data_IF_232854522374
#
_entry.id   IF_232854522374
#
_cell.length_a   1.000
_cell.length_b   1.000
_cell.length_c   1.000
_cell.angle_alpha   90.00
_cell.angle_beta   90.00
_cell.angle_gamma   90.00
#
_symmetry.space_group_name_H-M   'P 1'
#
loop_
_entity.id
_entity.type
_entity.pdbx_description
1 polymer ?
#
# COMPACT_ATOMS: atom_id res chain seq x y z
N UNK A 1 22.32 -26.11 -16.24
CA UNK A 1 22.84 -25.01 -16.98
C UNK A 1 23.88 -24.86 -17.08
N UNK A 2 24.80 -25.91 -17.52
CA UNK A 2 26.18 -25.93 -17.12
C UNK A 2 26.60 -26.00 -18.97
N UNK A 3 26.19 -25.60 -19.80
CA UNK A 3 26.56 -25.48 -21.28
C UNK A 3 25.96 -24.23 -22.26
N UNK A 4 25.03 -23.33 -21.72
CA UNK A 4 24.54 -22.71 -22.90
C UNK A 4 25.05 -21.07 -22.98
N UNK A 5 26.17 -20.87 -22.57
CA UNK A 5 26.90 -19.42 -22.51
C UNK A 5 28.25 -19.45 -22.13
N UNK A 6 28.59 -18.78 -22.54
CA UNK A 6 30.24 -18.40 -22.02
C UNK A 6 30.46 -17.84 -20.18
N UNK A 7 31.23 -18.73 -19.54
CA UNK A 7 31.02 -18.06 -18.13
C UNK A 7 30.94 -16.39 -18.05
N UNK A 8 31.99 -15.90 -18.98
CA UNK A 8 31.69 -14.66 -18.75
C UNK A 8 30.09 -13.31 -19.04
N UNK A 9 29.56 -14.12 -19.90
CA UNK A 9 28.29 -13.82 -20.73
C UNK A 9 27.16 -14.08 -19.81
N UNK A 10 27.22 -15.33 -19.01
CA UNK A 10 26.36 -15.64 -17.81
C UNK A 10 26.35 -14.66 -16.62
N UNK A 11 27.39 -14.70 -16.60
CA UNK A 11 27.62 -13.21 -15.02
C UNK A 11 27.34 -11.81 -15.53
N UNK A 12 27.38 -11.58 -16.97
CA UNK A 12 26.87 -10.43 -17.91
C UNK A 12 25.42 -10.04 -17.42
N UNK A 13 24.38 -11.06 -17.81
CA UNK A 13 23.01 -11.21 -17.95
C UNK A 13 22.42 -11.21 -16.37
N UNK A 14 23.42 -12.11 -15.59
CA UNK A 14 22.84 -11.54 -14.45
C UNK A 14 23.29 -10.25 -13.44
N UNK A 15 24.14 -9.71 -13.95
CA UNK A 15 24.52 -8.49 -13.34
C UNK A 15 23.43 -7.02 -14.01
N UNK A 16 22.74 -7.58 -15.62
CA UNK A 16 21.80 -6.68 -16.19
C UNK A 16 20.49 -6.78 -15.82
N UNK A 17 20.15 -8.40 -15.04
CA UNK A 17 19.03 -8.71 -14.42
C UNK A 17 18.88 -8.18 -12.77
N UNK A 18 19.90 -7.78 -12.13
CA UNK A 18 20.07 -7.28 -10.67
C UNK A 18 19.94 -5.80 -11.44
N UNK A 19 20.72 -5.22 -11.93
CA UNK A 19 20.36 -3.48 -12.43
C UNK A 19 19.27 -3.45 -12.56
N UNK A 20 17.78 -4.04 -13.43
CA UNK A 20 17.21 -3.78 -13.96
C UNK A 20 15.81 -3.95 -12.60
N UNK A 21 16.09 -5.17 -11.58
CA UNK A 21 15.28 -5.06 -10.65
C UNK A 21 15.69 -3.95 -9.61
N UNK A 22 16.61 -3.67 -9.10
CA UNK A 22 16.82 -2.76 -8.70
C UNK A 22 16.72 -1.17 -8.96
N UNK A 23 16.83 -1.03 -10.44
CA UNK A 23 16.00 -0.20 -10.89
C UNK A 23 14.66 0.24 -10.45
N UNK A 24 13.84 -0.70 -10.47
CA UNK A 24 11.94 -0.51 -10.49
C UNK A 24 11.58 -0.90 -9.21
N UNK A 25 12.79 -1.26 -8.00
CA UNK A 25 12.25 -1.38 -6.57
C UNK A 25 12.90 -0.08 -5.83
N UNK A 26 13.66 0.91 -6.79
CA UNK A 26 14.77 2.15 -6.30
C UNK A 26 13.39 3.41 -6.49
N UNK A 27 12.55 3.00 -7.41
CA UNK A 27 11.95 4.08 -8.42
C UNK A 27 10.30 3.99 -7.49
N UNK A 28 10.31 2.64 -7.17
CA UNK A 28 8.89 2.50 -6.58
C UNK A 28 8.97 3.05 -5.11
N UNK A 29 10.31 2.38 -4.46
CA UNK A 29 10.38 3.04 -2.99
C UNK A 29 10.97 4.58 -2.91
N UNK A 30 10.82 5.38 -3.46
CA UNK A 30 11.14 6.28 -3.60
C UNK A 30 9.67 7.27 -3.98
N UNK A 31 8.71 6.68 -5.03
CA UNK A 31 7.73 7.38 -5.45
C UNK A 31 6.69 6.68 -4.03
N UNK A 32 6.42 6.09 -3.39
CA UNK A 32 5.98 5.41 -2.00
C UNK A 32 6.16 6.55 -0.88
N UNK A 33 7.67 7.00 -0.77
CA UNK A 33 8.26 7.44 -0.09
C UNK A 33 7.73 9.42 -0.12
N UNK A 34 7.76 9.75 -1.43
CA UNK A 34 7.54 10.51 -1.50
C UNK A 34 5.82 11.26 -1.31
N UNK A 35 5.20 10.05 -1.74
CA UNK A 35 3.48 10.38 -1.93
C UNK A 35 3.34 10.03 0.01
N UNK A 36 4.01 9.33 0.70
CA UNK A 36 3.79 9.53 2.16
C UNK A 36 4.29 10.88 2.68
N UNK A 37 5.33 11.66 2.28
CA UNK A 37 5.85 12.45 3.09
C UNK A 37 5.13 13.83 2.11
N UNK A 38 4.43 13.91 0.89
CA UNK A 38 3.37 14.76 0.62
C UNK A 38 2.48 15.14 0.66
N UNK A 39 1.67 13.73 1.11
CA UNK A 39 0.18 13.60 0.82
C UNK A 39 -0.03 13.41 2.48
N UNK A 40 0.72 12.80 3.29
CA UNK A 40 0.02 12.62 4.41
C UNK A 40 1.22 13.62 5.43
N UNK A 41 2.24 13.55 5.23
CA UNK A 41 2.91 14.27 6.76
C UNK A 41 2.86 15.63 6.33
N UNK A 42 3.02 16.75 4.80
CA UNK A 42 2.56 18.27 4.90
C UNK A 42 1.13 18.10 5.01
N UNK A 43 0.26 17.04 4.94
CA UNK A 43 -1.30 17.49 5.11
C UNK A 43 -1.51 17.89 7.01
N UNK A 44 -0.61 16.90 7.81
CA UNK A 44 -0.79 17.36 9.02
C UNK A 44 0.22 18.42 9.71
N UNK A 45 1.21 18.47 9.20
CA UNK A 45 2.38 19.89 9.75
C UNK A 45 2.34 20.93 8.10
N UNK A 46 1.87 21.63 8.05
CA UNK A 46 1.91 22.03 6.70
C UNK A 46 3.14 23.60 6.59
N UNK A 47 3.50 23.58 8.26
CA UNK A 47 4.91 24.41 8.02
C UNK A 47 5.84 24.05 7.83
N UNK A 48 6.31 22.73 7.58
CA UNK A 48 7.57 22.04 7.40
C UNK A 48 8.25 22.78 6.08
N UNK A 49 9.59 23.34 6.59
CA UNK A 49 10.77 23.81 5.78
C UNK A 49 11.59 22.64 5.38
N UNK A 50 11.70 23.10 3.33
CA UNK A 50 12.10 22.04 2.52
C UNK A 50 13.11 21.20 3.15
N UNK A 51 13.95 21.55 3.76
CA UNK A 51 15.29 20.36 4.38
C UNK A 51 14.81 19.89 5.11
N UNK A 52 13.47 19.52 5.95
CA UNK A 52 13.01 18.76 7.36
C UNK A 52 12.04 17.83 5.73
N UNK A 53 10.91 18.44 5.11
CA UNK A 53 10.87 17.40 3.68
C UNK A 53 11.17 16.60 3.47
N UNK A 54 12.93 17.11 3.20
CA UNK A 54 14.20 15.61 2.11
C UNK A 54 14.10 14.75 3.53
N UNK A 55 14.39 15.21 4.67
CA UNK A 55 14.83 14.56 5.68
C UNK A 55 13.59 13.85 6.19
N UNK A 56 12.59 14.26 5.87
CA UNK A 56 11.35 12.62 6.19
C UNK A 56 11.43 11.94 5.05
N UNK A 57 11.27 12.91 4.04
CA UNK A 57 11.50 11.89 2.41
C UNK A 57 12.38 10.75 3.02
N UNK A 58 13.47 10.72 3.46
CA UNK A 58 14.49 10.10 3.43
C UNK A 58 14.45 8.93 3.99
N UNK A 59 13.41 9.38 5.74
CA UNK A 59 13.54 8.35 6.69
C UNK A 59 12.18 7.21 6.64
N UNK A 60 11.04 8.24 5.59
CA UNK A 60 10.36 7.36 4.98
C UNK A 60 10.49 6.12 4.15
N UNK A 61 11.87 6.64 3.36
CA UNK A 61 12.33 5.38 2.53
C UNK A 61 13.10 4.13 3.30
N UNK A 62 13.97 4.45 4.46
CA UNK A 62 14.10 3.78 5.33
C UNK A 62 13.72 2.51 5.67
N UNK A 63 12.31 3.56 6.73
CA UNK A 63 10.82 2.39 6.66
C UNK A 63 10.20 1.72 6.36
N UNK A 64 9.57 2.01 4.77
CA UNK A 64 9.49 1.48 3.52
C UNK A 64 10.13 0.26 3.56
N UNK A 65 11.26 0.55 3.23
CA UNK A 65 12.61 -0.36 2.67
C UNK A 65 12.66 -1.31 3.81
N UNK A 66 12.55 -1.18 5.77
CA UNK A 66 12.71 -2.45 6.08
C UNK A 66 10.90 -2.72 6.17
N UNK A 67 10.13 -2.72 6.26
CA UNK A 67 8.44 -3.02 6.07
C UNK A 67 8.58 -3.65 4.61
N UNK A 68 8.80 -3.43 3.65
CA UNK A 68 9.35 -4.53 2.19
C UNK A 68 10.21 -5.52 2.62
N UNK A 69 11.18 -5.45 3.54
CA UNK A 69 12.31 -6.43 3.88
C UNK A 69 11.52 -7.17 4.22
N UNK A 70 10.65 -6.99 5.63
CA UNK A 70 10.18 -7.71 6.79
C UNK A 70 8.88 -8.47 6.20
N UNK A 71 8.60 -8.25 4.71
CA UNK A 71 7.35 -8.67 4.37
C UNK A 71 8.09 -9.87 3.55
N UNK A 72 9.44 -9.79 2.71
CA UNK A 72 9.90 -10.54 2.25
C UNK A 72 10.68 -11.84 2.46
N UNK A 73 11.39 -11.51 3.75
CA UNK A 73 11.53 -12.57 4.73
C UNK A 73 10.37 -13.61 4.69
N UNK A 74 8.94 -12.99 5.31
CA UNK A 74 7.57 -13.80 5.72
C UNK A 74 7.11 -14.68 4.82
N UNK A 75 6.93 -14.18 3.38
CA UNK A 75 6.49 -14.13 2.12
C UNK A 75 7.57 -15.33 1.07
N UNK A 76 7.74 -16.62 1.71
CA UNK A 76 8.71 -17.49 0.72
C UNK A 76 8.39 -17.76 -0.70
N UNK A 77 7.01 -17.70 -1.20
CA UNK A 77 6.51 -17.80 -2.85
C UNK A 77 6.53 -16.31 -3.44
N UNK A 78 7.01 -16.39 -4.16
CA UNK A 78 6.48 -14.94 -4.92
C UNK A 78 4.94 -14.82 -5.17
N UNK A 79 4.22 -16.12 -5.91
CA UNK A 79 2.83 -16.26 -5.82
C UNK A 79 2.43 -15.94 -4.95
N UNK A 80 2.36 -16.09 -3.25
CA UNK A 80 2.04 -15.66 -2.54
C UNK A 80 2.14 -14.53 -2.18
N UNK A 81 2.94 -14.23 -2.17
CA UNK A 81 3.71 -12.18 -1.91
C UNK A 81 2.33 -11.85 -2.89
N UNK A 82 2.50 -12.01 -4.69
CA UNK A 82 1.78 -11.19 -5.19
C UNK A 82 0.46 -11.17 -4.76
N UNK A 83 -0.12 -12.49 -4.24
CA UNK A 83 -1.54 -12.58 -3.91
C UNK A 83 -2.28 -12.04 -2.76
N UNK A 84 -0.72 -11.81 -1.85
CA UNK A 84 -0.80 -10.56 -0.61
C UNK A 84 -1.13 -9.35 -0.81
N UNK A 85 -0.06 -9.00 -1.80
CA UNK A 85 -0.28 -7.53 -2.33
C UNK A 85 -1.93 -7.45 -3.23
N UNK A 86 -2.06 -8.25 -3.93
CA UNK A 86 -3.54 -8.15 -4.33
C UNK A 86 -4.38 -7.75 -3.81
N UNK A 87 -4.51 -8.35 -2.15
CA UNK A 87 -5.59 -8.65 -1.80
C UNK A 87 -5.87 -7.65 -1.17
N UNK A 88 -4.31 -6.81 -0.26
CA UNK A 88 -4.75 -5.28 0.25
C UNK A 88 -5.03 -4.63 -0.50
N UNK A 89 -4.43 -4.27 -1.68
CA UNK A 89 -4.88 -3.45 -2.68
C UNK A 89 -6.29 -3.41 -3.47
N UNK A 90 -6.66 -4.63 -3.16
CA UNK A 90 -8.38 -4.70 -3.82
C UNK A 90 -8.93 -4.49 -2.05
N UNK A 91 -8.92 -4.83 -0.90
CA UNK A 91 -9.64 -3.85 0.08
C UNK A 91 -9.19 -2.73 0.49
N UNK A 92 -8.56 -2.41 0.53
CA UNK A 92 -8.16 -1.19 0.57
C UNK A 92 -8.21 0.04 -0.48
N UNK A 93 -8.11 -0.27 -1.59
CA UNK A 93 -8.19 1.04 -2.62
C UNK A 93 -9.36 0.48 -3.86
N UNK A 94 -9.90 -0.12 -3.77
CA UNK A 94 -11.18 -0.40 -4.90
C UNK A 94 -12.55 0.25 -3.89
N UNK A 95 -12.72 0.08 -2.95
CA UNK A 95 -14.34 0.67 -2.68
C UNK A 95 -13.79 2.36 -2.62
N UNK A 96 -12.70 3.18 -2.29
CA UNK A 96 -12.82 4.55 -1.71
C UNK A 96 -12.48 5.31 -3.57
N UNK A 97 -11.71 4.17 -4.34
CA UNK A 97 -11.78 4.72 -5.57
C UNK A 97 -12.91 4.44 -6.46
N UNK A 98 -13.58 3.82 -6.14
CA UNK A 98 -14.84 3.37 -6.62
C UNK A 98 -15.79 4.78 -6.49
N UNK A 99 -16.02 5.09 -5.00
CA UNK A 99 -16.63 6.07 -4.29
C UNK A 99 -16.20 7.14 -4.29
N UNK A 100 -15.01 7.57 -5.15
CA UNK A 100 -14.39 8.92 -5.44
C UNK A 100 -14.96 9.36 -6.68
N UNK A 101 -14.71 8.26 -7.80
CA UNK A 101 -16.02 9.12 -9.02
C UNK A 101 -16.98 9.19 -8.64
N UNK A 102 -17.73 8.57 -8.03
CA UNK A 102 -19.49 8.82 -7.76
C UNK A 102 -18.98 10.33 -6.93
N UNK A 103 -17.94 11.40 -6.36
CA UNK A 103 -18.34 11.72 -5.33
C UNK A 103 -19.34 12.52 -5.13
N UNK A 104 -19.92 13.34 -6.79
CA UNK A 104 -21.35 14.09 -6.68
C UNK A 104 -22.41 13.74 -6.42
N UNK A 105 -22.39 11.99 -6.29
CA UNK A 105 -23.69 11.55 -5.81
C UNK A 105 -23.51 11.17 -4.18
N UNK A 106 -22.61 11.02 -4.11
CA UNK A 106 -22.10 10.19 -2.32
C UNK A 106 -21.39 11.42 -1.46
N UNK A 107 -21.35 12.29 -1.52
CA UNK A 107 -20.99 13.12 -0.66
C UNK A 107 -19.83 13.26 0.20
N UNK A 108 -18.53 12.26 -0.28
CA UNK A 108 -17.72 11.47 -0.06
C UNK A 108 -16.65 12.82 0.05
N UNK A 109 -16.63 12.32 1.80
CA UNK A 109 -15.34 13.50 1.97
C UNK A 109 -13.55 12.93 2.20
N UNK A 110 -12.89 13.55 1.88
CA UNK A 110 -11.19 13.55 1.52
C UNK A 110 -10.80 12.60 2.96
N UNK A 111 -11.20 13.36 4.19
CA UNK A 111 -10.97 12.57 5.19
C UNK A 111 -11.91 10.88 5.32
N UNK A 112 -12.91 10.94 5.06
CA UNK A 112 -13.22 9.82 4.37
C UNK A 112 -12.69 8.58 3.72
N UNK A 113 -12.52 8.68 2.97
CA UNK A 113 -11.40 7.84 1.82
C UNK A 113 -10.21 7.68 2.48
N UNK A 114 -9.79 8.62 2.92
CA UNK A 114 -8.17 8.19 3.43
C UNK A 114 -8.47 7.06 4.46
N UNK A 115 -9.37 7.20 5.98
CA UNK A 115 -9.61 6.29 6.76
C UNK A 115 -10.04 5.13 6.27
N UNK A 116 -11.06 5.06 5.22
CA UNK A 116 -11.33 3.24 5.21
C UNK A 116 -10.07 3.44 3.61
N UNK A 117 -9.52 3.77 3.29
CA UNK A 117 -7.91 3.02 2.47
C UNK A 117 -7.62 2.51 3.33
N UNK A 118 -6.56 3.60 4.55
CA UNK A 118 -5.67 2.92 5.52
C UNK A 118 -6.66 2.06 6.53
N UNK A 119 -7.82 1.93 6.42
CA UNK A 119 -8.27 0.52 7.09
C UNK A 119 -9.06 -0.26 7.04
N UNK A 120 -9.48 -0.30 5.51
CA UNK A 120 -9.21 -1.53 4.63
C UNK A 120 -8.25 -2.35 4.19
N UNK A 121 -7.46 -1.40 3.84
CA UNK A 121 -5.56 -1.72 3.64
C UNK A 121 -5.28 -2.43 5.09
N UNK A 122 -5.43 -1.92 6.27
CA UNK A 122 -5.23 -2.35 7.21
C UNK A 122 -5.82 -4.00 7.78
N UNK A 123 -7.04 -3.89 7.75
CA UNK A 123 -8.03 -5.47 7.98
C UNK A 123 -7.15 -6.48 6.68
N UNK A 124 -7.17 -6.07 6.09
CA UNK A 124 -7.01 -6.70 4.45
C UNK A 124 -5.59 -7.59 5.23
N UNK A 125 -4.58 -6.39 5.55
CA UNK A 125 -3.17 -6.95 6.61
C UNK A 125 -3.34 -7.99 7.39
N UNK A 126 -4.47 -7.55 8.49
CA UNK A 126 -4.79 -8.19 9.84
C UNK A 126 -5.22 -9.29 9.47
N UNK A 127 -6.13 -9.64 8.10
CA UNK A 127 -7.17 -10.63 8.27
C UNK A 127 -6.10 -11.75 7.10
N UNK A 128 -4.99 -11.39 7.10
CA UNK A 128 -4.07 -12.02 6.38
C UNK A 128 -2.57 -13.14 7.55
N UNK A 129 -2.96 -12.02 8.08
CA UNK A 129 -1.49 -12.23 9.72
C UNK A 129 -2.42 -12.85 10.48
N UNK A 130 -2.52 -14.24 10.77
CA UNK A 130 -2.79 -15.50 11.47
C UNK A 130 -3.10 -14.89 12.78
N UNK A 131 -4.08 -14.56 13.08
CA UNK A 131 -4.54 -13.85 14.59
C UNK A 131 -6.39 -14.49 15.22
N UNK A 132 -7.10 -14.77 14.10
CA UNK A 132 -8.35 -15.12 14.52
C UNK A 132 -8.82 -16.72 13.53
N UNK A 133 -8.73 -17.84 13.90
CA UNK A 133 -9.31 -18.42 13.62
C UNK A 133 -10.45 -18.77 12.89
N UNK A 134 -10.98 -17.95 12.05
CA UNK A 134 -12.44 -18.17 11.71
C UNK A 134 -12.14 -18.83 10.36
N UNK A 135 -13.04 -20.21 10.03
CA UNK A 135 -13.02 -21.21 9.36
C UNK A 135 -13.50 -20.93 7.63
N UNK A 136 -13.17 -19.87 7.28
CA UNK A 136 -13.90 -19.20 6.10
C UNK A 136 -12.18 -18.35 5.43
N UNK A 137 -11.08 -19.28 4.61
CA UNK A 137 -10.14 -18.90 4.38
C UNK A 137 -10.16 -18.45 2.66
N UNK A 138 -11.63 -19.17 2.21
CA UNK A 138 -12.12 -18.42 1.18
C UNK A 138 -12.94 -17.19 0.81
N UNK A 139 -13.19 -16.72 1.64
CA UNK A 139 -14.57 -15.67 1.30
C UNK A 139 -13.53 -14.11 1.77
N UNK A 140 -12.04 -13.91 1.81
CA UNK A 140 -11.69 -13.17 3.12
C UNK A 140 -11.33 -11.92 2.13
N UNK A 141 -11.58 -11.99 0.97
CA UNK A 141 -12.02 -10.64 0.28
C UNK A 141 -12.63 -10.03 -0.03
N UNK A 142 -14.05 -10.80 0.10
CA UNK A 142 -15.59 -10.02 0.08
C UNK A 142 -15.37 -9.86 1.71
N UNK A 143 -15.23 -10.68 2.75
CA UNK A 143 -15.05 -9.75 4.08
C UNK A 143 -13.97 -8.42 3.92
N UNK A 144 -12.63 -8.31 3.47
CA UNK A 144 -12.03 -6.81 3.63
C UNK A 144 -12.83 -6.26 2.45
N UNK A 145 -13.44 -6.44 1.22
CA UNK A 145 -14.22 -5.43 0.38
C UNK A 145 -15.73 -4.72 1.44
N UNK A 146 -16.26 -6.19 2.36
CA UNK A 146 -17.60 -5.53 3.04
C UNK A 146 -16.76 -4.71 4.31
N UNK A 147 -15.72 -4.90 5.10
CA UNK A 147 -15.58 -4.63 5.63
C UNK A 147 -14.95 -2.55 5.86
N UNK A 148 -13.95 -2.61 3.93
CA UNK A 148 -13.81 -1.07 3.82
C UNK A 148 -15.28 -0.32 3.18
N UNK A 149 -16.26 -1.01 2.51
CA UNK A 149 -17.52 -0.47 1.87
C UNK A 149 -18.07 0.18 3.64
N UNK A 150 -18.51 -0.57 4.69
CA UNK A 150 -18.98 -0.19 6.24
C UNK A 150 -17.85 0.95 6.91
N UNK A 151 -16.50 0.89 6.78
CA UNK A 151 -15.94 1.66 7.02
C UNK A 151 -15.99 3.10 6.26
N UNK A 152 -16.01 3.24 4.91
CA UNK A 152 -16.20 4.43 3.82
C UNK A 152 -17.77 5.06 4.53
N UNK A 153 -18.80 4.58 4.23
CA UNK A 153 -19.83 4.84 4.40
C UNK A 153 -20.15 5.34 6.21
N UNK A 154 -19.52 4.26 7.30
CA UNK A 154 -19.72 5.04 8.14
C UNK A 154 -19.02 6.23 8.65
N UNK A 155 -17.79 6.37 8.26
CA UNK A 155 -16.64 7.45 8.40
C UNK A 155 -17.12 8.73 7.53
N UNK A 156 -17.96 8.63 6.34
CA UNK A 156 -18.22 9.38 5.53
C UNK A 156 -19.59 9.98 5.84
N UNK A 157 -20.44 9.49 6.93
CA UNK A 157 -21.74 9.87 7.18
C UNK A 157 -21.73 10.42 8.47
N UNK A 158 -20.33 10.23 9.36
CA UNK A 158 -19.77 10.84 10.91
C UNK A 158 -19.24 12.19 10.38
N UNK A 159 -18.67 12.34 9.76
CA UNK A 159 -17.55 13.47 9.15
C UNK A 159 -18.37 14.34 8.29
N UNK A 160 -19.74 14.17 7.26
CA UNK A 160 -20.57 14.83 6.49
C UNK A 160 -21.33 15.55 7.41
N UNK A 161 -21.35 15.75 8.60
CA UNK A 161 -21.64 16.49 9.53
C UNK A 161 -21.24 17.72 10.03
N UNK A 162 -19.87 17.41 9.53
CA UNK A 162 -19.27 18.38 10.71
C UNK A 162 -18.55 19.60 9.44
N UNK A 163 -19.11 19.33 8.12
CA UNK A 163 -18.75 20.46 7.25
C UNK A 163 -20.29 21.36 6.98
N UNK A 164 -21.08 21.72 7.97
CA UNK A 164 -22.25 22.03 7.88
C UNK A 164 -22.50 22.64 8.90
N UNK A 165 -21.89 23.23 10.17
CA UNK A 165 -21.26 23.99 10.94
C UNK A 165 -20.46 25.33 10.65
#
# INVERSE_FOLDING_TARGET
INGIAPPGLTGLIFAALLAALMSSADTCLLSQSVILTEDIFKRFFPLLSDEKTILLTRFSIVMLGFMSLCLALALKEVISALLFAYTIFTCGLVVPVVAGFYKQKLKVTSQGALVALIGGGAIGLLGKISCLDIPLKEDLGLIGFVVSAILLFGVSFITGRESSG
#
